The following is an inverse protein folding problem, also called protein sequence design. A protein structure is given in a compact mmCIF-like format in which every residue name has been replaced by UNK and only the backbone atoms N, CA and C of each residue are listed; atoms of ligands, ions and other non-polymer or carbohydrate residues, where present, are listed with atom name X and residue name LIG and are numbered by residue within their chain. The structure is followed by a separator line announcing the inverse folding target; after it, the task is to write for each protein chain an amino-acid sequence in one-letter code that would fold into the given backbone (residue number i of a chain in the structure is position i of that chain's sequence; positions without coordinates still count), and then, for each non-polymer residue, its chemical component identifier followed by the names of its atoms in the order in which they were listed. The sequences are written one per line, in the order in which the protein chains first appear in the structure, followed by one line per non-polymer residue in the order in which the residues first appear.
data_IF_152334711489
#
_entry.id   IF_152334711489
#
_cell.length_a   1.000
_cell.length_b   1.000
_cell.length_c   1.000
_cell.angle_alpha   90.00
_cell.angle_beta   90.00
_cell.angle_gamma   90.00
#
_symmetry.space_group_name_H-M   'P 1'
#
loop_
_entity.id
_entity.type
_entity.pdbx_description
1 polymer ?
#
# COMPACT_ATOMS: atom_id res chain seq x y z
N UNK A 1 27.59 39.75 -78.27
CA UNK A 1 27.77 39.52 -76.46
C UNK A 1 26.65 38.70 -76.60
N UNK A 2 26.70 37.92 -75.61
CA UNK A 2 25.48 37.38 -74.98
C UNK A 2 25.85 36.75 -73.63
N UNK A 3 25.29 37.23 -72.88
CA UNK A 3 25.23 37.01 -71.11
C UNK A 3 24.79 35.85 -70.80
N UNK A 4 25.58 34.62 -70.74
CA UNK A 4 25.07 33.84 -70.22
C UNK A 4 24.85 33.46 -68.47
N UNK A 5 23.47 33.86 -68.19
CA UNK A 5 22.74 33.86 -66.51
C UNK A 5 22.56 31.89 -66.31
N UNK A 6 23.60 31.98 -65.62
CA UNK A 6 23.69 30.87 -64.60
C UNK A 6 22.70 30.64 -63.60
N UNK A 7 21.81 29.72 -63.45
CA UNK A 7 20.44 29.84 -62.70
C UNK A 7 20.99 28.75 -61.41
N UNK A 8 21.42 29.23 -60.44
CA UNK A 8 21.45 28.45 -59.17
C UNK A 8 20.42 28.16 -58.78
N UNK A 9 20.40 26.77 -58.57
CA UNK A 9 19.06 26.03 -58.14
C UNK A 9 19.78 25.84 -56.36
N UNK A 10 18.25 26.22 -55.51
CA UNK A 10 18.52 26.35 -53.99
C UNK A 10 17.87 25.54 -53.92
N UNK A 11 19.10 23.95 -53.27
CA UNK A 11 18.24 22.73 -52.77
C UNK A 11 17.87 23.16 -51.64
N UNK A 12 16.66 22.99 -51.52
CA UNK A 12 15.70 23.50 -50.05
C UNK A 12 15.63 22.00 -49.34
N UNK A 13 17.03 21.47 -48.08
CA UNK A 13 16.37 20.66 -47.33
C UNK A 13 15.32 20.70 -46.24
N UNK A 14 14.65 19.68 -46.84
CA UNK A 14 13.61 19.42 -45.69
C UNK A 14 13.81 18.67 -44.62
N UNK A 15 14.28 19.39 -43.39
CA UNK A 15 14.47 18.66 -42.35
C UNK A 15 13.03 18.36 -41.46
N UNK A 16 12.52 17.31 -41.64
CA UNK A 16 11.81 16.75 -41.00
C UNK A 16 12.22 16.68 -39.66
N UNK A 17 11.73 17.45 -39.05
CA UNK A 17 11.76 17.40 -37.73
C UNK A 17 10.68 16.19 -36.61
N UNK A 18 11.91 15.02 -36.77
CA UNK A 18 10.86 14.04 -35.62
C UNK A 18 10.38 14.68 -33.97
N UNK A 19 10.08 15.21 -33.62
CA UNK A 19 9.22 16.00 -32.61
C UNK A 19 8.97 14.16 -31.70
N UNK A 20 10.17 13.61 -31.01
CA UNK A 20 10.17 12.89 -30.05
C UNK A 20 9.20 13.28 -29.32
N UNK A 21 7.90 13.51 -28.92
CA UNK A 21 6.93 14.34 -27.89
C UNK A 21 6.50 12.81 -27.42
N UNK A 22 6.48 12.90 -25.72
CA UNK A 22 6.15 11.97 -25.58
C UNK A 22 6.27 10.66 -24.39
N UNK A 23 7.99 10.91 -23.41
CA UNK A 23 7.58 9.76 -22.53
C UNK A 23 8.39 10.38 -21.25
N UNK A 24 7.42 11.60 -20.41
CA UNK A 24 7.62 12.10 -19.86
C UNK A 24 6.30 12.19 -18.71
N UNK A 25 5.62 11.36 -18.85
CA UNK A 25 4.41 11.57 -17.86
C UNK A 25 4.29 10.05 -16.76
N UNK A 26 4.87 9.09 -16.92
CA UNK A 26 4.70 7.89 -16.39
C UNK A 26 5.60 8.18 -15.22
N UNK A 27 7.03 8.37 -15.35
CA UNK A 27 7.66 8.37 -14.21
C UNK A 27 6.85 9.14 -12.61
N UNK A 28 6.40 9.69 -12.66
CA UNK A 28 5.22 10.43 -11.35
C UNK A 28 4.77 9.51 -10.91
N UNK A 29 3.67 8.78 -11.51
CA UNK A 29 2.91 7.68 -10.55
C UNK A 29 3.63 6.50 -10.40
N UNK A 30 4.57 6.01 -11.27
CA UNK A 30 5.34 4.98 -10.92
C UNK A 30 6.35 4.58 -9.54
N UNK A 31 6.35 6.64 -9.17
CA UNK A 31 7.45 6.85 -7.79
C UNK A 31 6.66 6.97 -7.28
N UNK A 32 5.48 7.27 -7.23
CA UNK A 32 4.76 6.92 -6.33
C UNK A 32 4.17 6.21 -5.58
N UNK A 33 3.73 5.12 -6.77
CA UNK A 33 3.28 3.87 -6.12
C UNK A 33 4.49 3.18 -5.77
N UNK A 34 5.71 3.20 -6.05
CA UNK A 34 7.34 1.97 -5.54
C UNK A 34 7.27 3.13 -4.18
N UNK A 35 7.16 4.33 -3.64
CA UNK A 35 7.28 5.22 -2.77
C UNK A 35 6.28 4.55 -1.68
N UNK A 36 4.82 4.22 -2.17
CA UNK A 36 3.91 4.09 -0.88
C UNK A 36 4.46 2.46 -0.77
N UNK A 37 4.60 1.60 -1.50
CA UNK A 37 4.38 0.07 -1.62
C UNK A 37 5.95 -0.27 -0.51
N UNK A 38 7.15 0.45 -0.43
CA UNK A 38 8.10 0.82 -0.23
C UNK A 38 7.58 1.31 1.42
N UNK A 39 7.06 2.22 1.59
CA UNK A 39 6.77 2.91 2.93
C UNK A 39 6.44 1.85 4.12
N UNK A 40 5.18 1.25 3.28
CA UNK A 40 4.73 0.44 3.81
C UNK A 40 5.35 -1.17 4.61
N UNK A 41 6.10 -1.67 3.14
CA UNK A 41 6.97 -2.72 3.56
C UNK A 41 7.86 -1.95 4.48
N UNK A 42 8.54 -1.21 4.80
CA UNK A 42 9.03 -1.27 5.66
C UNK A 42 8.56 -0.41 7.42
N UNK A 43 7.70 -0.16 7.53
CA UNK A 43 6.70 -0.08 8.59
C UNK A 43 6.10 -1.08 9.18
N UNK A 44 5.57 -2.01 8.19
CA UNK A 44 5.53 -3.42 8.78
C UNK A 44 6.63 -4.53 9.27
N UNK A 45 7.81 -4.72 8.18
CA UNK A 45 8.75 -5.04 8.43
C UNK A 45 9.85 -4.51 9.72
N UNK A 46 9.91 -3.51 10.16
CA UNK A 46 10.29 -3.06 11.44
C UNK A 46 10.09 -3.41 12.57
N UNK A 47 8.79 -3.50 12.88
CA UNK A 47 8.16 -4.87 13.76
C UNK A 47 8.47 -6.15 13.94
N UNK A 48 8.48 -6.52 12.55
CA UNK A 48 9.09 -7.91 12.37
C UNK A 48 10.19 -8.53 12.70
N UNK A 49 11.63 -7.70 12.10
CA UNK A 49 12.53 -7.61 12.08
C UNK A 49 13.15 -7.33 13.91
N UNK A 50 12.65 -6.59 15.03
CA UNK A 50 12.77 -6.46 16.24
C UNK A 50 12.53 -7.79 16.69
N UNK A 51 11.59 -8.77 16.04
CA UNK A 51 11.39 -10.06 16.49
C UNK A 51 11.75 -11.17 15.74
N UNK A 52 12.44 -10.91 15.02
CA UNK A 52 13.63 -11.85 14.31
C UNK A 52 12.75 -12.64 13.57
N UNK A 53 11.31 -12.15 12.77
CA UNK A 53 10.43 -13.01 12.12
C UNK A 53 11.23 -12.68 10.54
N UNK A 54 10.82 -13.51 9.21
CA UNK A 54 11.09 -12.90 8.24
C UNK A 54 10.18 -11.81 7.79
N UNK A 55 10.65 -11.29 6.80
CA UNK A 55 9.87 -9.86 6.54
C UNK A 55 8.93 -10.07 5.41
N UNK A 56 7.54 -9.45 5.39
CA UNK A 56 6.39 -9.08 4.51
C UNK A 56 7.11 -8.82 3.01
N UNK A 57 6.45 -9.91 2.29
CA UNK A 57 6.71 -9.41 0.57
C UNK A 57 5.66 -8.37 0.17
N UNK A 58 5.64 -7.85 -1.05
CA UNK A 58 4.37 -6.99 -1.85
C UNK A 58 3.65 -8.15 -2.77
N UNK A 59 2.39 -8.18 -2.43
CA UNK A 59 1.69 -8.83 -3.05
C UNK A 59 0.44 -7.83 -3.96
N UNK A 60 0.99 -7.59 -5.37
CA UNK A 60 0.11 -6.90 -6.29
C UNK A 60 -1.29 -7.28 -6.45
N UNK A 61 -1.47 -8.64 -5.96
CA UNK A 61 -3.28 -9.20 -5.89
C UNK A 61 -3.88 -8.84 -4.60
N UNK A 62 -2.99 -9.00 -3.45
CA UNK A 62 -3.98 -8.06 -2.62
C UNK A 62 -4.06 -7.22 -2.34
N UNK A 63 -3.15 -6.02 -2.96
CA UNK A 63 -3.07 -4.38 -3.07
C UNK A 63 -4.51 -4.30 -4.03
N UNK A 64 -4.52 -4.95 -4.93
CA UNK A 64 -6.01 -4.92 -5.95
C UNK A 64 -7.24 -4.90 -5.24
N UNK A 65 -7.14 -6.19 -4.19
CA UNK A 65 -8.40 -6.33 -3.67
C UNK A 65 -8.46 -5.10 -2.40
N UNK A 66 -7.52 -4.97 -2.04
CA UNK A 66 -7.58 -3.93 -1.05
C UNK A 66 -8.13 -2.57 -1.36
N UNK A 67 -7.62 -2.65 -2.76
CA UNK A 67 -8.12 -1.22 -3.21
C UNK A 67 -9.53 -1.06 -3.78
N UNK A 68 -9.85 -2.07 -3.81
CA UNK A 68 -11.26 -2.75 -4.62
C UNK A 68 -12.28 -2.40 -2.74
N UNK A 69 -11.93 -2.43 -1.77
CA UNK A 69 -12.22 -2.55 -0.28
C UNK A 69 -12.43 -1.09 0.03
N UNK A 70 -11.00 -0.24 -0.19
CA UNK A 70 -11.39 0.72 0.77
C UNK A 70 -12.06 1.74 -0.37
N UNK A 71 -12.00 1.59 -1.78
CA UNK A 71 -13.26 2.35 -1.98
C UNK A 71 -14.50 1.90 -2.39
N UNK A 72 -14.86 1.29 -1.67
CA UNK A 72 -16.12 0.53 -1.12
C UNK A 72 -16.38 1.10 -0.06
N UNK A 73 -15.29 1.44 1.44
CA UNK A 73 -15.55 1.72 2.70
C UNK A 73 -15.71 3.39 2.18
N UNK A 74 -14.84 4.14 0.76
CA UNK A 74 -15.20 5.86 0.80
C UNK A 74 -15.92 5.74 0.54
N UNK A 75 -16.54 5.49 -0.44
CA UNK A 75 -17.86 5.16 -1.50
C UNK A 75 -19.21 5.29 0.13
N UNK A 76 -19.00 4.24 1.18
CA UNK A 76 -20.09 3.72 1.91
C UNK A 76 -19.89 4.75 3.43
N UNK A 77 -19.02 5.75 3.75
CA UNK A 77 -18.59 6.56 4.57
C UNK A 77 -18.20 5.34 6.13
N UNK A 78 -18.27 4.13 5.81
CA UNK A 78 -18.43 3.59 7.10
C UNK A 78 -16.58 2.49 7.05
N UNK A 79 -16.03 2.54 8.43
CA UNK A 79 -15.15 1.70 8.57
C UNK A 79 -15.59 0.31 8.86
N UNK A 80 -15.10 -1.05 8.42
CA UNK A 80 -15.71 -2.33 8.46
C UNK A 80 -15.11 -3.26 8.00
N UNK A 81 -14.74 -4.44 8.48
CA UNK A 81 -14.09 -5.09 7.76
C UNK A 81 -15.09 -6.00 6.93
N UNK A 82 -13.86 -6.33 5.43
CA UNK A 82 -14.64 -7.48 4.64
C UNK A 82 -15.26 -8.95 5.15
N UNK A 83 -16.35 -8.82 5.30
CA UNK A 83 -16.73 -10.53 5.87
C UNK A 83 -16.24 -11.22 4.54
N UNK A 84 -16.22 -11.03 3.09
CA UNK A 84 -16.02 -12.27 2.50
C UNK A 84 -14.81 -12.84 2.13
N UNK A 85 -13.89 -12.25 2.91
CA UNK A 85 -12.38 -12.81 3.11
C UNK A 85 -12.15 -13.48 4.73
N UNK A 86 -12.90 -13.60 5.57
CA UNK A 86 -12.88 -14.19 6.54
C UNK A 86 -12.44 -15.73 5.99
N UNK A 87 -10.98 -16.18 6.56
CA UNK A 87 -10.46 -17.38 6.51
C UNK A 87 -9.74 -17.68 5.66
N UNK A 88 -9.69 -16.58 4.33
CA UNK A 88 -8.33 -16.59 3.47
C UNK A 88 -7.69 -15.61 3.53
N UNK A 89 -8.17 -14.27 3.73
CA UNK A 89 -6.86 -13.17 3.79
C UNK A 89 -6.98 -12.39 5.33
N UNK A 90 -5.99 -12.19 5.35
CA UNK A 90 -5.91 -10.82 7.42
C UNK A 90 -6.39 -9.57 6.64
N UNK A 91 -7.06 -9.17 7.15
CA UNK A 91 -7.02 -7.44 6.86
C UNK A 91 -6.73 -6.44 8.48
N UNK A 92 -6.07 -5.43 7.83
CA UNK A 92 -6.07 -4.15 8.88
C UNK A 92 -6.39 -3.00 8.17
N UNK A 93 -7.28 -2.16 8.92
CA UNK A 93 -8.18 -0.92 8.31
C UNK A 93 -7.92 -0.36 9.34
N UNK A 94 -7.70 1.25 8.95
CA UNK A 94 -7.40 2.61 9.15
C UNK A 94 -8.24 3.33 8.76
N UNK A 95 -8.99 4.35 9.28
CA UNK A 95 -9.68 5.17 8.69
C UNK A 95 -9.07 6.97 9.55
N UNK A 96 -9.61 8.14 8.89
CA UNK A 96 -9.60 9.46 9.87
C UNK A 96 -9.67 10.09 8.53
N UNK A 97 -9.53 11.89 9.01
CA UNK A 97 -9.30 12.69 8.50
C UNK A 97 -8.88 12.72 7.58
N UNK A 98 -9.16 13.09 6.10
CA UNK A 98 -8.34 12.57 4.95
C UNK A 98 -7.10 14.09 4.57
N UNK A 99 -5.70 13.41 4.61
CA UNK A 99 -5.02 14.04 4.31
C UNK A 99 -4.42 14.34 5.75
N UNK A 100 -4.83 14.26 6.90
CA UNK A 100 -4.65 14.34 8.23
C UNK A 100 -3.64 13.61 8.72
N UNK A 101 -2.97 12.43 8.38
CA UNK A 101 -2.31 11.57 8.97
C UNK A 101 -1.52 11.22 7.42
N UNK A 102 0.03 10.98 7.95
CA UNK A 102 0.84 9.97 6.95
C UNK A 102 0.60 8.32 7.52
N UNK A 103 1.54 7.69 5.87
CA UNK A 103 1.61 6.08 6.32
C UNK A 103 2.05 5.84 7.57
N UNK A 104 2.72 6.62 7.82
CA UNK A 104 3.80 5.94 9.50
C UNK A 104 2.70 6.10 10.61
N UNK A 105 1.82 7.15 10.84
CA UNK A 105 0.86 7.94 11.75
C UNK A 105 -0.34 6.57 11.61
N UNK A 106 -0.54 6.22 10.07
CA UNK A 106 -1.52 5.06 10.27
C UNK A 106 -1.24 3.92 10.87
N UNK A 107 0.27 3.33 10.16
CA UNK A 107 0.14 2.19 10.65
C UNK A 107 1.08 1.55 11.92
N UNK A 108 1.48 2.90 12.13
CA UNK A 108 1.94 3.09 13.66
C UNK A 108 0.94 3.13 14.94
N UNK A 109 -0.48 3.41 14.19
CA UNK A 109 -1.80 2.86 15.36
C UNK A 109 -1.41 1.45 15.59
N UNK A 110 -1.63 1.02 14.22
CA UNK A 110 -1.63 -0.58 14.94
C UNK A 110 -0.14 -0.88 15.36
N UNK A 111 0.57 -0.52 15.29
CA UNK A 111 1.96 -0.81 15.75
C UNK A 111 1.83 -0.10 17.12
N UNK A 112 1.30 0.32 17.34
CA UNK A 112 1.35 0.93 18.65
C UNK A 112 0.32 0.34 20.38
N UNK A 113 -0.82 -1.03 19.46
CA UNK A 113 -0.97 -1.66 20.30
C UNK A 113 -0.10 -2.86 20.45
N UNK A 114 1.02 -2.88 20.61
CA UNK A 114 2.22 -3.61 21.05
C UNK A 114 2.06 -3.44 22.65
N UNK A 115 1.89 -2.07 23.17
CA UNK A 115 1.52 -1.80 25.05
C UNK A 115 0.30 -3.12 25.13
N UNK A 116 -0.55 -3.41 24.68
CA UNK A 116 -1.35 -4.17 25.11
C UNK A 116 -0.99 -5.61 25.15
N UNK A 117 -0.50 -6.21 23.80
CA UNK A 117 0.09 -7.06 23.68
C UNK A 117 0.84 -8.00 25.10
N UNK A 118 0.20 -9.44 24.90
CA UNK A 118 1.29 -10.00 26.16
C UNK A 118 0.84 -12.01 25.65
N UNK A 119 1.95 -12.47 25.89
CA UNK A 119 2.48 -13.49 24.85
C UNK A 119 1.22 -14.45 25.84
N UNK A 120 0.60 -15.15 24.12
CA UNK A 120 -0.15 -16.78 24.75
C UNK A 120 -0.80 -16.02 23.11
N UNK A 121 -1.90 -17.29 23.23
CA UNK A 121 -2.50 -17.47 22.19
C UNK A 121 -4.07 -16.45 21.36
N UNK A 122 -4.17 -16.43 20.37
CA UNK A 122 -4.63 -15.21 19.88
C UNK A 122 -6.70 -15.91 20.29
N UNK A 123 -7.28 -15.10 20.35
CA UNK A 123 -6.98 -13.96 21.33
C UNK A 123 -7.10 -13.70 22.21
N UNK A 124 -6.26 -14.24 23.37
CA UNK A 124 -6.14 -14.20 24.74
C UNK A 124 -4.78 -13.34 25.02
N UNK A 125 -3.94 -13.17 23.97
CA UNK A 125 -2.66 -12.58 23.95
C UNK A 125 -2.92 -11.09 24.11
N UNK A 126 -3.50 -10.83 24.96
CA UNK A 126 -3.80 -9.42 25.46
C UNK A 126 -4.14 -8.91 26.86
N UNK A 127 -3.51 -7.68 26.91
CA UNK A 127 -3.63 -7.16 28.73
C UNK A 127 -4.91 -7.34 29.55
N UNK A 128 -5.89 -7.10 28.72
CA UNK A 128 -7.62 -7.14 29.15
C UNK A 128 -8.28 -7.74 27.86
N UNK A 129 -9.41 -7.57 28.73
CA UNK A 129 -10.65 -7.85 27.55
C UNK A 129 -11.05 -6.93 26.34
N UNK A 130 -11.01 -5.89 27.10
CA UNK A 130 -11.25 -4.69 26.46
C UNK A 130 -9.79 -4.11 25.21
N UNK A 131 -8.92 -4.53 25.76
CA UNK A 131 -7.45 -4.25 24.60
C UNK A 131 -7.56 -5.26 23.58
N UNK A 132 -7.09 -3.81 22.32
CA UNK A 132 -7.06 -4.20 21.39
C UNK A 132 -6.05 -4.70 20.66
N UNK A 133 -5.84 -5.89 19.95
CA UNK A 133 -4.41 -6.07 19.80
C UNK A 133 -3.95 -6.97 18.65
N UNK A 134 -5.62 -6.94 17.53
CA UNK A 134 -5.51 -7.61 16.47
C UNK A 134 -4.43 -6.75 15.23
N UNK A 135 -4.93 -5.47 14.76
CA UNK A 135 -3.78 -5.10 14.10
C UNK A 135 -2.54 -5.53 13.83
N UNK A 136 -1.90 -5.30 15.31
CA UNK A 136 -0.17 -5.68 16.11
C UNK A 136 -0.49 -7.16 15.68
N UNK A 137 -0.94 -8.07 16.20
CA UNK A 137 -0.88 -9.31 16.11
C UNK A 137 -0.35 -9.85 14.93
N UNK A 138 -1.42 -9.11 13.88
CA UNK A 138 -1.84 -9.47 11.94
C UNK A 138 -0.38 -9.31 11.34
N UNK A 139 0.55 -7.73 11.73
CA UNK A 139 1.15 -7.69 11.47
C UNK A 139 2.74 -8.26 11.26
N UNK A 140 2.48 -9.06 12.99
CA UNK A 140 3.67 -9.76 13.24
C UNK A 140 3.47 -11.80 13.21
N UNK A 141 2.35 -11.46 12.09
CA UNK A 141 2.04 -13.03 12.59
C UNK A 141 2.80 -13.68 11.69
N UNK A 142 3.34 -14.60 12.60
CA UNK A 142 4.40 -15.89 12.07
C UNK A 142 4.55 -16.45 10.16
N UNK A 143 3.73 -16.55 10.16
CA UNK A 143 3.31 -17.67 9.09
C UNK A 143 2.77 -16.77 8.01
N UNK A 144 2.46 -15.39 8.52
CA UNK A 144 1.64 -14.43 6.94
C UNK A 144 3.54 -14.19 6.24
N UNK A 145 3.19 -13.94 4.99
CA UNK A 145 4.59 -13.96 4.08
C UNK A 145 4.30 -12.58 3.57
N UNK A 146 3.05 -12.17 3.10
CA UNK A 146 2.51 -10.85 1.94
C UNK A 146 1.71 -10.42 2.74
N UNK A 147 1.82 -9.01 1.97
CA UNK A 147 0.94 -7.55 2.39
C UNK A 147 0.65 -7.21 0.95
N UNK A 148 -0.24 -6.45 0.79
CA UNK A 148 -0.91 -5.79 -0.15
C UNK A 148 -1.84 -4.37 0.26
N UNK A 149 -1.60 -3.53 0.24
CA UNK A 149 -2.32 -2.23 0.66
C UNK A 149 -2.81 -1.39 -0.08
N UNK A 150 -3.44 -0.89 0.28
CA UNK A 150 -4.46 0.40 -0.69
C UNK A 150 -4.81 2.06 0.02
N UNK A 151 -4.84 2.99 -0.40
CA UNK A 151 -5.68 3.78 0.15
C UNK A 151 -6.50 4.56 -0.68
N UNK A 152 -7.81 4.63 -0.14
CA UNK A 152 -8.47 5.34 -0.78
C UNK A 152 -9.52 7.05 0.03
N UNK A 153 -9.67 7.55 -0.83
CA UNK A 153 -10.18 8.62 0.00
C UNK A 153 -11.81 9.16 -0.33
N UNK A 154 -12.58 9.54 0.35
CA UNK A 154 -14.00 10.30 -0.14
C UNK A 154 -13.75 12.56 -0.03
N UNK A 155 -12.37 12.22 0.45
CA UNK A 155 -12.23 13.89 0.30
C UNK A 155 -12.19 14.66 2.06
N UNK A 156 -13.37 14.03 3.17
CA UNK A 156 -13.42 13.99 4.02
C UNK A 156 -12.62 12.77 4.83
N UNK A 157 -12.39 11.52 4.40
CA UNK A 157 -11.82 10.57 5.15
C UNK A 157 -10.73 10.01 4.34
N UNK A 158 -9.74 9.67 4.80
CA UNK A 158 -8.89 8.49 4.19
C UNK A 158 -9.30 7.04 4.64
N UNK A 159 -8.88 6.32 3.88
CA UNK A 159 -9.32 4.79 4.34
C UNK A 159 -8.00 3.94 3.74
N UNK A 160 -7.29 3.55 4.46
CA UNK A 160 -6.04 2.87 4.41
C UNK A 160 -6.91 1.26 4.68
N UNK A 161 -5.79 0.34 3.88
CA UNK A 161 -6.52 -1.47 3.63
C UNK A 161 -5.43 -1.66 3.12
N UNK A 162 -5.17 -2.60 4.37
CA UNK A 162 -3.71 -3.79 4.24
C UNK A 162 -4.74 -5.18 4.40
N UNK A 163 -4.23 -6.04 3.38
CA UNK A 163 -4.68 -7.43 3.24
C UNK A 163 -3.29 -8.15 3.63
N UNK A 164 -3.65 -9.32 3.58
CA UNK A 164 -2.47 -10.38 4.71
C UNK A 164 -2.47 -11.86 3.95
N UNK A 165 -1.50 -12.41 3.54
CA UNK A 165 -1.53 -13.63 3.34
C UNK A 165 -0.58 -14.53 3.89
N UNK A 166 -0.39 -15.49 4.64
CA UNK A 166 -1.19 -16.14 4.69
C UNK A 166 -2.13 -15.33 6.10
N UNK A 167 -3.47 -15.33 6.33
CA UNK A 167 -4.50 -14.83 7.46
C UNK A 167 -3.80 -15.22 8.57
N UNK A 168 -3.56 -14.11 9.37
CA UNK A 168 -2.92 -13.83 10.72
C UNK A 168 -4.27 -14.22 12.04
N UNK A 169 -4.09 -13.77 13.18
CA UNK A 169 -4.97 -13.72 14.05
C UNK A 169 -5.76 -15.15 13.99
N UNK A 170 -5.19 -16.22 13.95
CA UNK A 170 -6.37 -17.47 13.91
C UNK A 170 -6.30 -17.80 15.43
N UNK A 171 -7.48 -18.32 15.69
CA UNK A 171 -8.07 -18.35 17.13
C UNK A 171 -7.18 -19.69 17.54
N UNK A 172 -6.55 -19.80 18.88
CA UNK A 172 -5.86 -20.66 19.54
C UNK A 172 -4.06 -20.99 18.83
N UNK A 173 -3.65 -19.78 18.28
CA UNK A 173 -2.58 -20.02 17.67
C UNK A 173 -2.06 -18.69 18.01
N UNK A 174 -0.52 -18.95 18.77
CA UNK A 174 0.20 -17.84 18.68
C UNK A 174 0.96 -17.06 17.61
N UNK A 175 0.85 -15.21 17.78
CA UNK A 175 1.40 -14.78 16.58
C UNK A 175 2.84 -15.09 15.88
N UNK A 176 3.33 -15.47 17.39
CA UNK A 176 5.13 -15.58 17.36
C UNK A 176 5.82 -16.39 17.99
#
# INVERSE_FOLDING_TARGET
MRHSMRNKTLLLFLITGLTISGYCQDGRTIDKDTAFIRSILELHNEYRSALQLPPLQWSPALASDALAWAKHLAGSDKGQHDQTIVGREGENLWWGTANAFSLGDMVGAWGAEKKFFREGVFPDCRASRSSVVGHYTQMVWRNTQTVGCALASNGQNDYLVCRYAAAGNVVGQKPY
#
